data_IF_343857303308
#
_entry.id   IF_343857303308
#
_cell.length_a   1.000
_cell.length_b   1.000
_cell.length_c   1.000
_cell.angle_alpha   90.00
_cell.angle_beta   90.00
_cell.angle_gamma   90.00
#
_symmetry.space_group_name_H-M   'P 1'
#
loop_
_entity.id
_entity.type
_entity.pdbx_description
1 polymer ?
#
# COMPACT_ATOMS: atom_id res chain seq x y z
N UNK A 1 6.86 -19.88 -15.79
CA UNK A 1 7.04 -19.20 -17.51
C UNK A 1 6.09 -17.80 -17.25
N UNK A 2 4.56 -18.03 -16.67
CA UNK A 2 3.66 -17.23 -17.11
C UNK A 2 3.86 -15.71 -15.84
N UNK A 3 5.26 -15.75 -15.38
CA UNK A 3 5.53 -14.82 -14.35
C UNK A 3 6.58 -13.75 -14.89
N UNK A 4 7.56 -14.40 -16.29
CA UNK A 4 8.68 -13.61 -16.72
C UNK A 4 8.34 -12.48 -17.72
N UNK A 5 8.69 -11.26 -17.66
CA UNK A 5 8.66 -10.00 -18.26
C UNK A 5 8.76 -10.33 -19.87
N UNK A 6 7.94 -9.68 -20.66
CA UNK A 6 7.85 -10.08 -21.93
C UNK A 6 8.36 -8.53 -22.85
N UNK A 7 8.59 -8.78 -24.12
CA UNK A 7 9.55 -8.21 -24.57
C UNK A 7 8.39 -6.68 -25.64
N UNK A 8 8.79 -5.62 -25.67
CA UNK A 8 7.97 -4.74 -26.40
C UNK A 8 6.73 -5.35 -27.29
N UNK A 9 5.38 -5.05 -26.92
CA UNK A 9 4.54 -5.25 -27.63
C UNK A 9 4.18 -4.89 -29.48
N UNK A 10 3.58 -5.28 -30.17
CA UNK A 10 3.48 -4.90 -31.47
C UNK A 10 2.69 -3.67 -31.49
N UNK A 11 1.82 -3.55 -30.84
CA UNK A 11 0.58 -2.73 -30.72
C UNK A 11 0.41 -2.36 -29.12
N UNK A 12 0.40 -1.25 -28.79
CA UNK A 12 -0.25 -0.27 -27.25
C UNK A 12 -1.33 -0.02 -27.16
N UNK A 13 -1.90 -0.57 -26.51
CA UNK A 13 -3.68 0.20 -26.38
C UNK A 13 -3.59 0.99 -25.07
N UNK A 14 -2.92 1.83 -24.12
CA UNK A 14 -2.94 2.83 -23.73
C UNK A 14 -1.33 3.40 -23.71
N UNK A 15 -1.05 4.96 -23.34
CA UNK A 15 -0.26 5.33 -23.50
C UNK A 15 0.05 6.03 -22.77
N UNK A 16 1.06 6.27 -21.67
CA UNK A 16 1.66 7.13 -19.94
C UNK A 16 3.13 7.38 -20.07
N UNK A 17 2.92 8.21 -18.80
CA UNK A 17 4.14 8.52 -18.56
C UNK A 17 4.45 7.85 -17.48
N UNK A 18 3.53 7.43 -16.70
CA UNK A 18 3.48 6.88 -15.17
C UNK A 18 2.52 5.82 -15.12
N UNK A 19 2.64 4.50 -15.40
CA UNK A 19 1.26 3.79 -14.99
C UNK A 19 1.91 2.70 -13.28
N UNK A 20 0.59 3.17 -12.74
CA UNK A 20 1.02 2.27 -11.84
C UNK A 20 0.34 1.13 -11.01
N UNK A 21 0.45 0.08 -10.83
CA UNK A 21 -0.19 -1.13 -10.18
C UNK A 21 -0.51 -1.07 -8.91
N UNK A 22 -1.64 -1.31 -8.96
CA UNK A 22 -2.51 -0.90 -7.77
C UNK A 22 -3.25 0.53 -7.34
N UNK A 23 -4.54 0.30 -6.41
CA UNK A 23 -4.80 2.13 -5.81
C UNK A 23 -4.99 1.65 -4.26
N UNK A 24 -4.04 1.05 -3.71
CA UNK A 24 -4.26 1.44 -2.12
C UNK A 24 -3.02 2.48 -1.54
N UNK A 25 -2.13 2.56 -0.88
CA UNK A 25 -1.19 3.64 -0.48
C UNK A 25 -0.43 3.82 -1.65
N UNK A 26 0.16 3.47 -2.44
CA UNK A 26 0.78 3.55 -3.92
C UNK A 26 -0.33 5.22 -4.84
N UNK A 27 -1.63 5.55 -4.30
CA UNK A 27 -1.94 6.53 -5.02
C UNK A 27 -1.70 7.91 -4.26
N UNK A 28 -0.65 8.07 -3.52
CA UNK A 28 -0.16 9.07 -2.98
C UNK A 28 0.91 9.55 -4.04
N UNK A 29 1.51 8.39 -4.41
CA UNK A 29 2.79 8.59 -5.29
C UNK A 29 2.41 8.72 -7.10
N UNK A 30 0.70 7.87 -7.16
CA UNK A 30 0.11 8.54 -8.29
C UNK A 30 -0.30 9.67 -8.45
N UNK A 31 -0.82 10.18 -7.53
CA UNK A 31 -1.16 11.86 -7.19
C UNK A 31 -0.53 12.69 -7.60
N UNK A 32 1.38 12.62 -6.92
CA UNK A 32 2.11 13.46 -6.69
C UNK A 32 2.55 13.08 -8.79
N UNK A 33 2.61 12.09 -9.32
CA UNK A 33 3.07 12.11 -10.58
C UNK A 33 2.21 13.47 -11.45
N UNK A 34 0.52 12.83 -11.06
CA UNK A 34 -0.21 13.56 -11.77
C UNK A 34 -0.40 14.90 -11.29
N UNK A 35 -0.24 15.04 -10.02
CA UNK A 35 -0.14 16.96 -10.10
C UNK A 35 1.30 17.50 -10.79
N UNK A 36 2.20 16.80 -10.84
CA UNK A 36 3.53 17.50 -11.35
C UNK A 36 3.30 16.98 -13.23
N UNK A 37 2.15 17.35 -13.34
CA UNK A 37 1.70 16.90 -14.83
C UNK A 37 2.24 15.96 -15.54
N UNK A 38 2.47 14.86 -15.20
CA UNK A 38 2.61 13.99 -15.95
C UNK A 38 1.15 12.99 -16.07
N UNK A 39 1.03 12.43 -17.54
CA UNK A 39 -0.46 11.47 -17.76
C UNK A 39 -0.09 10.36 -16.76
N UNK A 40 -1.19 9.98 -16.01
CA UNK A 40 -0.81 8.48 -15.00
C UNK A 40 -2.00 8.01 -15.50
N UNK A 41 -1.69 6.62 -15.24
CA UNK A 41 -2.85 5.47 -15.22
C UNK A 41 -2.57 4.83 -14.26
N UNK A 42 -3.59 4.61 -13.29
CA UNK A 42 -3.74 3.47 -11.88
C UNK A 42 -4.10 2.48 -12.81
N UNK A 43 -4.02 1.42 -12.50
CA UNK A 43 -4.07 0.08 -12.82
C UNK A 43 -4.60 -1.04 -11.53
N UNK A 44 -6.45 -1.46 -11.72
CA UNK A 44 -6.95 -1.79 -10.64
C UNK A 44 -7.11 -3.39 -10.56
N UNK A 45 -7.33 -4.24 -9.79
CA UNK A 45 -7.81 -5.69 -10.05
C UNK A 45 -9.09 -5.67 -10.05
N UNK A 46 -9.27 -5.45 -9.01
CA UNK A 46 -10.58 -5.03 -8.13
C UNK A 46 -11.56 -4.26 -8.91
N UNK A 47 -12.90 -4.13 -8.60
CA UNK A 47 -14.10 -2.75 -9.37
C UNK A 47 -14.39 -1.93 -8.76
N UNK A 48 -13.37 -1.72 -7.42
CA UNK A 48 -13.21 -0.72 -6.78
C UNK A 48 -11.84 -0.59 -6.35
N UNK A 49 -11.89 1.33 -6.27
CA UNK A 49 -10.41 1.28 -6.05
C UNK A 49 -10.22 1.25 -4.20
N UNK A 50 -8.69 1.16 -3.82
CA UNK A 50 -8.27 1.50 -2.38
C UNK A 50 -7.66 0.27 -1.78
N UNK A 51 -7.88 -1.17 -2.52
CA UNK A 51 -7.36 -1.81 -1.58
C UNK A 51 -7.50 -2.33 -0.28
N UNK A 52 -6.10 -3.16 0.73
CA UNK A 52 -6.78 -3.17 1.74
C UNK A 52 -6.60 -1.90 2.65
N UNK A 53 -6.13 -1.06 2.12
CA UNK A 53 -5.77 0.26 2.69
C UNK A 53 -7.20 0.90 2.43
N UNK A 54 -8.17 0.79 1.95
CA UNK A 54 -9.84 1.20 1.96
C UNK A 54 -10.64 0.13 3.12
N UNK A 55 -9.79 -0.93 3.72
CA UNK A 55 -10.61 -1.54 4.39
C UNK A 55 -9.92 -1.45 5.50
N UNK A 56 -8.88 -0.92 6.06
CA UNK A 56 -8.52 -0.36 7.33
C UNK A 56 -9.30 0.63 7.96
N UNK A 57 -8.88 0.59 8.89
CA UNK A 57 -9.51 2.18 9.93
C UNK A 57 -8.96 3.34 9.60
N UNK A 58 -8.43 3.31 8.12
CA UNK A 58 -7.60 4.60 7.67
C UNK A 58 -7.09 5.84 8.91
N UNK A 59 -6.32 4.89 9.83
CA UNK A 59 -5.50 5.60 10.87
C UNK A 59 -3.92 5.63 10.04
N UNK A 60 -3.51 6.62 10.29
CA UNK A 60 -2.18 7.13 9.72
C UNK A 60 -1.34 7.10 11.13
N UNK A 61 -0.01 6.40 11.28
CA UNK A 61 0.92 6.53 11.79
C UNK A 61 2.07 7.74 11.16
N UNK A 62 1.66 8.83 11.67
CA UNK A 62 3.36 9.66 10.91
C UNK A 62 3.69 11.06 11.93
N UNK A 63 4.87 10.48 12.41
CA UNK A 63 5.26 11.55 12.97
C UNK A 63 5.64 13.00 12.26
N UNK A 64 6.18 14.07 13.35
CA UNK A 64 6.02 15.21 12.76
C UNK A 64 4.90 15.75 11.70
N UNK A 65 3.86 15.04 11.37
CA UNK A 65 2.36 15.40 11.20
C UNK A 65 2.12 17.49 11.35
N UNK A 66 1.56 17.98 10.53
CA UNK A 66 1.09 19.23 10.51
C UNK A 66 0.32 19.11 11.43
N UNK A 67 -0.83 18.55 11.96
CA UNK A 67 -1.66 18.59 13.08
C UNK A 67 -1.03 18.67 14.34
N UNK A 68 -0.09 17.87 14.73
CA UNK A 68 1.05 17.58 15.93
C UNK A 68 2.22 18.72 15.85
N UNK A 69 2.46 19.15 15.04
CA UNK A 69 3.28 20.57 14.47
C UNK A 69 2.86 21.75 15.05
N UNK A 70 1.74 21.80 14.82
CA UNK A 70 0.89 23.48 15.03
C UNK A 70 0.92 23.54 16.68
N UNK A 71 0.73 22.32 17.10
CA UNK A 71 0.42 22.48 18.74
C UNK A 71 1.96 22.34 19.69
N UNK A 72 2.90 22.29 18.92
CA UNK A 72 4.38 22.21 19.22
C UNK A 72 4.56 20.67 20.11
N UNK A 73 3.67 19.46 19.79
CA UNK A 73 3.10 18.63 20.08
C UNK A 73 4.16 17.08 19.86
N UNK A 74 5.49 17.35 19.00
CA UNK A 74 6.37 16.58 18.34
C UNK A 74 7.44 16.91 18.28
N UNK A 75 8.57 16.51 18.04
CA UNK A 75 9.67 16.68 18.18
C UNK A 75 10.77 15.89 16.80
N UNK A 76 11.97 16.25 15.90
CA UNK A 76 12.43 15.91 15.02
C UNK A 76 13.33 14.43 15.39
N UNK A 77 14.08 14.89 17.03
CA UNK A 77 14.83 13.82 18.01
C UNK A 77 14.23 12.70 18.45
N UNK A 78 13.15 13.07 19.22
CA UNK A 78 12.17 11.92 19.55
C UNK A 78 11.90 11.15 18.51
N UNK A 79 11.42 11.74 17.43
CA UNK A 79 10.86 11.14 15.94
C UNK A 79 12.06 9.63 15.50
N UNK A 80 12.99 10.50 15.49
CA UNK A 80 14.12 9.62 15.27
C UNK A 80 14.76 8.73 15.80
N UNK A 81 14.84 9.22 17.31
CA UNK A 81 14.95 8.04 18.38
C UNK A 81 14.09 6.63 18.11
N UNK A 82 12.72 7.16 18.37
CA UNK A 82 11.80 6.19 18.33
C UNK A 82 11.57 5.30 17.01
N UNK A 83 11.77 5.93 15.34
CA UNK A 83 11.36 5.16 14.95
C UNK A 83 13.53 4.44 14.13
N UNK A 84 14.26 4.81 15.28
CA UNK A 84 15.56 4.13 14.81
C UNK A 84 15.60 2.84 15.49
N UNK A 85 15.12 2.88 17.21
CA UNK A 85 14.61 1.46 17.91
C UNK A 85 13.53 1.06 17.80
N UNK A 86 12.88 1.25 17.21
CA UNK A 86 11.80 0.39 16.08
C UNK A 86 12.14 -0.50 15.13
N UNK A 87 12.66 0.23 14.14
CA UNK A 87 13.72 -0.39 13.00
C UNK A 87 14.16 -1.65 13.76
N UNK A 88 15.00 -1.26 14.74
CA UNK A 88 15.55 -2.28 15.14
C UNK A 88 16.68 -3.21 13.74
N UNK A 89 17.37 -2.02 13.54
CA UNK A 89 18.30 -2.01 12.14
C UNK A 89 17.98 -2.77 11.11
N UNK A 90 16.73 -2.66 10.90
CA UNK A 90 16.06 -3.53 9.65
C UNK A 90 15.97 -2.21 8.55
N UNK A 91 16.02 -1.36 9.12
CA UNK A 91 16.25 0.34 7.86
C UNK A 91 17.51 1.16 8.09
N UNK A 92 17.82 1.67 6.83
CA UNK A 92 19.46 2.55 7.48
C UNK A 92 19.07 3.69 7.74
N UNK A 93 19.65 4.64 8.21
CA UNK A 93 19.97 6.50 8.39
C UNK A 93 19.16 6.51 7.90
N UNK A 94 19.22 6.85 6.22
CA UNK A 94 19.40 7.78 4.97
C UNK A 94 17.48 7.31 4.89
N UNK A 95 17.13 5.90 5.17
CA UNK A 95 15.47 5.85 4.80
C UNK A 95 14.72 6.43 6.31
N UNK A 96 15.46 6.38 7.19
CA UNK A 96 14.90 6.73 8.00
C UNK A 96 14.81 8.23 8.62
N UNK A 97 15.65 9.00 7.96
CA UNK A 97 15.54 10.00 7.46
C UNK A 97 14.70 10.64 6.80
N UNK A 98 14.97 10.30 5.40
CA UNK A 98 14.00 10.53 4.33
C UNK A 98 12.07 10.19 4.63
N UNK A 99 12.14 9.44 5.73
CA UNK A 99 10.71 9.33 6.36
C UNK A 99 10.06 10.26 7.05
N UNK A 100 11.09 10.50 7.74
CA UNK A 100 10.79 12.12 8.75
C UNK A 100 10.43 13.18 7.83
N UNK A 101 11.27 13.44 7.27
CA UNK A 101 11.28 14.26 5.78
C UNK A 101 10.03 14.69 4.91
N UNK A 102 10.21 13.30 4.43
CA UNK A 102 8.89 13.43 2.98
C UNK A 102 7.66 12.99 3.84
N UNK A 103 7.75 12.07 5.01
CA UNK A 103 6.85 11.58 5.15
C UNK A 103 5.12 12.69 5.59
N UNK A 104 5.53 13.40 6.38
CA UNK A 104 4.76 14.55 6.96
C UNK A 104 4.30 15.66 5.12
N UNK A 105 5.04 15.82 4.43
CA UNK A 105 4.46 16.72 3.39
C UNK A 105 3.57 15.38 1.98
N UNK A 106 4.53 14.47 2.33
CA UNK A 106 3.11 13.17 1.73
C UNK A 106 1.66 13.26 1.96
N UNK A 107 1.30 13.04 3.39
CA UNK A 107 0.47 13.54 4.43
C UNK A 107 -0.59 14.54 3.68
N UNK A 108 -0.14 15.74 4.18
CA UNK A 108 -0.51 17.16 3.73
C UNK A 108 -0.61 17.12 2.38
N UNK A 109 0.18 16.48 1.28
CA UNK A 109 -0.34 16.30 -0.29
C UNK A 109 -1.88 15.92 -0.30
N UNK A 110 -1.38 14.57 0.39
CA UNK A 110 -2.67 13.37 0.56
C UNK A 110 -4.23 14.67 0.71
N UNK A 111 -4.22 15.06 2.43
CA UNK A 111 -5.16 15.91 2.77
C UNK A 111 -5.72 16.88 1.47
N UNK A 112 -4.76 17.69 1.06
CA UNK A 112 -5.12 18.38 -0.33
C UNK A 112 -5.79 18.04 -0.97
N UNK A 113 -5.40 16.93 -1.32
CA UNK A 113 -5.63 16.28 -2.76
C UNK A 113 -7.50 15.58 -3.05
N UNK A 114 -6.82 14.93 -1.46
CA UNK A 114 -8.75 14.38 -1.36
C UNK A 114 -9.56 15.10 -0.62
N UNK A 115 -9.37 15.93 -0.43
CA UNK A 115 -9.96 17.54 0.23
C UNK A 115 -10.80 16.78 1.29
N UNK A 116 -9.67 16.77 2.73
CA UNK A 116 -9.57 15.55 3.84
C UNK A 116 -8.96 17.06 5.06
N UNK A 117 -8.86 16.59 6.03
CA UNK A 117 -8.41 17.10 7.11
C UNK A 117 -7.94 16.10 8.09
N UNK A 118 -6.93 16.15 9.03
CA UNK A 118 -6.29 15.19 10.15
C UNK A 118 -6.78 15.58 11.19
N UNK A 119 -6.88 15.02 12.36
CA UNK A 119 -7.22 14.82 13.69
C UNK A 119 -6.51 14.05 14.21
N UNK A 120 -5.63 14.50 15.79
CA UNK A 120 -5.20 13.50 16.55
C UNK A 120 -6.23 12.30 16.86
N UNK A 121 -5.64 10.95 16.70
CA UNK A 121 -6.26 9.86 16.90
C UNK A 121 -5.64 9.57 18.33
N UNK A 122 -6.42 8.80 19.43
CA UNK A 122 -5.99 9.18 21.09
C UNK A 122 -5.36 7.49 20.95
N UNK A 123 -4.35 7.43 20.25
CA UNK A 123 -3.28 6.08 20.15
C UNK A 123 -2.31 6.66 20.88
N UNK A 124 -1.12 5.61 21.60
CA UNK A 124 -0.12 5.66 22.00
C UNK A 124 1.09 5.48 21.38
N UNK A 125 2.03 5.66 21.05
CA UNK A 125 3.40 5.03 20.44
C UNK A 125 3.39 3.33 20.96
N UNK A 126 3.52 2.44 20.39
CA UNK A 126 4.03 0.93 20.60
C UNK A 126 5.32 0.99 21.33
N UNK A 127 5.12 0.23 22.54
CA UNK A 127 6.02 0.30 23.28
C UNK A 127 6.42 1.72 24.42
N UNK A 128 5.08 2.67 24.28
CA UNK A 128 5.51 3.88 24.99
C UNK A 128 6.56 3.83 25.98
N UNK A 129 6.46 2.72 27.01
CA UNK A 129 7.54 2.63 27.85
C UNK A 129 8.85 2.17 28.36
N UNK A 130 9.04 1.93 27.12
CA UNK A 130 10.56 0.95 26.54
C UNK A 130 11.44 2.09 25.54
N UNK A 131 10.94 2.30 24.77
CA UNK A 131 11.37 2.91 23.10
C UNK A 131 11.80 4.27 23.69
N UNK A 132 12.80 4.59 23.23
CA UNK A 132 13.19 6.10 23.67
C UNK A 132 12.10 7.10 22.07
N UNK A 133 11.92 8.21 22.80
CA UNK A 133 11.20 9.39 22.29
C UNK A 133 10.40 8.74 21.41
N UNK A 134 9.08 7.46 22.33
CA UNK A 134 7.82 7.62 21.96
C UNK A 134 7.15 8.30 22.54
N UNK A 135 5.82 8.76 22.31
CA UNK A 135 4.68 10.04 22.44
C UNK A 135 3.59 9.22 22.64
N UNK A 136 2.69 10.00 23.62
CA UNK A 136 1.21 9.60 23.83
C UNK A 136 0.53 10.23 23.11
N UNK A 137 -0.26 9.99 22.19
CA UNK A 137 -1.58 10.66 21.25
C UNK A 137 -0.85 11.64 20.45
N UNK A 138 0.15 11.46 19.73
CA UNK A 138 0.20 12.51 19.35
C UNK A 138 0.35 11.96 17.45
N UNK A 139 0.99 11.30 17.58
CA UNK A 139 2.09 10.62 15.73
C UNK A 139 0.65 10.17 15.33
N UNK A 140 -0.28 9.07 15.53
CA UNK A 140 -1.39 8.79 15.10
C UNK A 140 -2.63 9.99 15.00
N UNK A 141 -3.05 9.99 13.38
CA UNK A 141 -3.78 10.79 13.12
C UNK A 141 -4.88 10.20 12.34
N UNK A 142 -5.85 10.46 12.09
CA UNK A 142 -7.53 9.79 11.38
C UNK A 142 -7.98 11.00 10.66
N UNK A 143 -8.43 10.48 9.64
CA UNK A 143 -9.35 11.28 8.41
C UNK A 143 -10.35 11.90 9.00
N UNK A 144 -10.65 12.83 8.76
CA UNK A 144 -12.07 14.13 8.86
C UNK A 144 -12.60 14.78 7.48
N UNK A 145 -13.29 14.24 6.97
CA UNK A 145 -13.91 14.67 5.29
C UNK A 145 -14.87 13.97 4.94
N UNK A 146 -15.49 14.56 4.05
CA UNK A 146 -16.72 14.08 3.70
C UNK A 146 -16.18 12.42 2.51
N UNK A 147 -17.23 11.90 2.67
CA UNK A 147 -17.15 10.59 1.83
C UNK A 147 -17.21 11.00 0.50
N UNK A 148 -16.45 10.37 -0.35
CA UNK A 148 -16.52 10.25 -1.66
C UNK A 148 -18.12 9.74 -1.75
N UNK A 149 -18.80 9.61 -2.87
CA UNK A 149 -19.66 8.95 -3.21
C UNK A 149 -19.65 8.00 -4.71
N UNK A 150 -18.71 8.50 -5.72
CA UNK A 150 -18.53 8.39 -7.15
C UNK A 150 -17.05 7.36 -7.42
N UNK A 151 -16.28 7.62 -6.52
CA UNK A 151 -14.95 6.15 -6.45
C UNK A 151 -15.27 4.92 -6.12
N UNK A 152 -16.79 4.38 -5.57
CA UNK A 152 -17.12 3.39 -5.15
C UNK A 152 -16.96 2.78 -3.53
N UNK A 153 -17.33 3.22 -2.79
CA UNK A 153 -16.82 2.90 -1.09
C UNK A 153 -16.12 1.31 -1.19
N UNK A 154 -15.22 0.76 -0.54
CA UNK A 154 -15.02 -0.51 -0.35
C UNK A 154 -15.97 -0.90 1.04
N UNK A 155 -16.62 -1.85 1.21
CA UNK A 155 -16.98 -2.22 2.37
C UNK A 155 -15.40 -3.10 3.20
N UNK A 156 -15.55 -2.72 4.54
CA UNK A 156 -14.72 -2.78 5.12
C UNK A 156 -14.59 -4.32 5.29
N UNK A 157 -13.34 -5.34 5.88
CA UNK A 157 -13.57 -6.94 5.98
C UNK A 157 -14.62 -7.28 7.07
N UNK A 158 -15.27 -6.34 7.90
CA UNK A 158 -16.56 -7.00 8.76
C UNK A 158 -18.06 -6.51 7.80
N UNK A 159 -18.06 -6.10 6.95
CA UNK A 159 -19.25 -5.66 5.96
C UNK A 159 -19.65 -4.18 6.47
N UNK A 160 -18.63 -3.38 6.76
CA UNK A 160 -18.84 -2.18 7.47
C UNK A 160 -18.01 -1.06 6.68
N UNK A 161 -18.88 0.04 6.26
CA UNK A 161 -17.60 1.14 5.63
C UNK A 161 -16.56 1.56 6.58
N UNK A 162 -15.23 1.02 5.83
CA UNK A 162 -13.98 1.45 7.07
C UNK A 162 -13.59 3.39 7.18
N UNK A 163 -13.34 3.39 7.80
CA UNK A 163 -12.09 4.63 7.47
C UNK A 163 -11.06 4.73 6.85
N UNK A 164 -10.40 3.94 6.19
CA UNK A 164 -9.20 3.77 4.97
C UNK A 164 -10.11 3.75 3.49
N UNK A 165 -11.65 3.52 3.69
CA UNK A 165 -12.48 4.54 2.23
C UNK A 165 -12.37 5.41 2.32
N UNK A 166 -12.41 6.53 3.43
CA UNK A 166 -12.41 8.00 3.50
C UNK A 166 -11.53 8.87 2.81
N UNK A 167 -10.13 7.64 2.69
CA UNK A 167 -8.75 8.32 2.64
C UNK A 167 -8.74 7.86 0.68
N UNK A 168 -8.55 6.54 0.74
CA UNK A 168 -8.59 6.07 -0.89
C UNK A 168 -9.32 6.63 -1.68
N UNK A 169 -10.24 6.58 -1.27
CA UNK A 169 -11.69 6.93 -2.77
C UNK A 169 -11.67 8.46 -2.91
N UNK A 170 -11.25 9.90 -1.59
CA UNK A 170 -11.51 11.22 -2.31
C UNK A 170 -9.85 11.16 -2.48
N UNK A 171 -9.30 10.45 -2.25
CA UNK A 171 -8.00 10.84 -3.10
C UNK A 171 -7.64 10.30 -4.13
N UNK A 172 -8.49 8.97 -4.93
CA UNK A 172 -8.42 8.70 -6.36
C UNK A 172 -9.43 9.76 -6.80
N UNK A 173 -10.36 10.25 -6.76
CA UNK A 173 -11.58 11.27 -7.51
C UNK A 173 -10.65 12.68 -7.45
N UNK A 174 -10.16 12.83 -5.93
CA UNK A 174 -8.96 14.29 -6.60
C UNK A 174 -7.71 14.14 -7.77
N UNK A 175 -7.36 12.46 -7.69
CA UNK A 175 -6.69 12.32 -9.02
C UNK A 175 -6.87 12.36 -10.03
N UNK A 176 -8.18 12.06 -10.70
CA UNK A 176 -8.66 11.71 -11.32
C UNK A 176 -9.28 13.00 -11.77
N UNK A 177 -10.10 14.14 -11.27
CA UNK A 177 -10.82 15.28 -11.43
C UNK A 177 -9.69 16.54 -11.24
N UNK A 178 -9.21 16.80 -10.19
CA UNK A 178 -7.54 18.00 -10.04
C UNK A 178 -6.58 17.81 -11.09
N UNK A 179 -6.08 15.88 -11.49
CA UNK A 179 -4.90 16.60 -12.14
C UNK A 179 -4.81 15.53 -13.50
N UNK A 180 -6.16 14.99 -13.72
CA UNK A 180 -6.74 14.52 -14.87
C UNK A 180 -6.02 13.10 -14.52
N UNK A 181 -5.64 12.05 -14.00
CA UNK A 181 -5.27 10.95 -13.88
C UNK A 181 -6.56 9.77 -14.17
N UNK A 182 -6.15 8.90 -15.03
CA UNK A 182 -6.85 7.58 -15.27
C UNK A 182 -6.97 6.17 -14.91
N UNK A 183 -8.36 5.44 -14.20
CA UNK A 183 -8.23 4.56 -13.46
C UNK A 183 -8.35 3.57 -14.34
N UNK A 184 -7.91 2.34 -14.41
CA UNK A 184 -8.40 1.26 -15.32
C UNK A 184 -8.49 0.27 -14.35
N UNK A 185 -10.06 -0.18 -13.52
CA UNK A 185 -10.75 -0.98 -12.74
C UNK A 185 -10.63 -2.33 -13.66
N UNK A 186 -10.96 -3.56 -12.75
CA UNK A 186 -11.18 -4.68 -13.32
C UNK A 186 -10.02 -5.11 -14.71
N UNK A 187 -8.51 -4.72 -14.05
CA UNK A 187 -7.66 -4.42 -14.89
C UNK A 187 -6.54 -5.28 -13.94
N UNK A 188 -6.17 -6.58 -14.11
CA UNK A 188 -5.36 -7.37 -13.74
C UNK A 188 -3.96 -7.30 -13.71
N UNK A 189 -2.80 -6.39 -13.67
CA UNK A 189 -1.58 -6.16 -14.11
C UNK A 189 -0.59 -7.87 -13.90
N UNK A 190 -0.34 -8.21 -15.22
CA UNK A 190 -0.11 -9.80 -15.00
C UNK A 190 1.62 -9.59 -15.27
N UNK A 191 2.34 -8.71 -16.38
CA UNK A 191 4.00 -8.76 -16.22
C UNK A 191 4.06 -7.36 -17.04
N UNK A 192 5.74 -7.11 -16.16
CA UNK A 192 6.23 -5.90 -16.85
C UNK A 192 6.83 -6.14 -18.51
N UNK A 193 6.11 -5.00 -19.20
CA UNK A 193 7.16 -4.91 -20.45
C UNK A 193 8.17 -4.66 -20.52
N UNK A 194 9.28 -5.06 -20.85
CA UNK A 194 11.12 -4.44 -20.95
C UNK A 194 11.57 -4.25 -21.95
N UNK A 195 12.85 -3.67 -22.52
CA UNK A 195 13.39 -3.97 -23.51
C UNK A 195 14.87 -3.70 -22.79
N UNK A 196 15.78 -4.00 -23.61
CA UNK A 196 17.45 -3.52 -23.48
C UNK A 196 17.57 -2.53 -24.16
N UNK A 197 17.77 -1.19 -23.43
CA UNK A 197 18.68 -0.31 -23.68
C UNK A 197 19.98 0.11 -24.60
N UNK A 198 20.28 0.93 -24.85
CA UNK A 198 21.64 0.99 -25.66
C UNK A 198 22.71 0.99 -24.74
N UNK A 199 22.18 1.01 -23.59
CA UNK A 199 23.63 0.52 -22.56
C UNK A 199 23.55 -1.20 -21.92
N UNK A 200 22.76 -1.92 -23.02
CA UNK A 200 22.63 -3.24 -22.69
C UNK A 200 21.75 -3.72 -21.15
N UNK A 201 21.20 -2.39 -20.90
CA UNK A 201 20.67 -2.65 -19.43
C UNK A 201 18.95 -3.10 -20.07
N UNK A 202 18.69 -3.87 -19.03
CA UNK A 202 16.96 -4.06 -19.07
C UNK A 202 16.06 -2.82 -18.72
N UNK A 203 15.48 -2.21 -19.68
CA UNK A 203 14.14 -1.10 -19.17
C UNK A 203 12.85 -1.34 -19.00
N UNK A 204 12.68 -0.97 -17.96
CA UNK A 204 10.84 -1.04 -17.98
C UNK A 204 10.17 -0.30 -18.51
N UNK A 205 9.33 -0.64 -19.31
CA UNK A 205 9.29 0.03 -20.53
C UNK A 205 7.36 0.16 -20.20
N UNK A 206 6.83 -0.79 -19.44
CA UNK A 206 5.03 -0.90 -19.48
C UNK A 206 4.39 -1.68 -18.85
N UNK A 207 3.08 -1.80 -19.03
CA UNK A 207 2.54 -2.97 -18.04
C UNK A 207 1.44 -3.80 -18.61
N UNK A 208 1.64 -5.12 -19.14
CA UNK A 208 0.80 -6.45 -19.92
C UNK A 208 -0.24 -6.33 -18.36
N UNK A 209 -1.34 -6.35 -19.04
CA UNK A 209 -2.91 -6.74 -17.94
C UNK A 209 -3.89 -7.75 -18.35
N UNK A 210 -4.69 -8.10 -17.69
CA UNK A 210 -5.75 -8.52 -18.61
C UNK A 210 -6.96 -7.89 -17.63
N UNK A 211 -7.77 -8.12 -18.81
CA UNK A 211 -9.44 -7.48 -18.83
C UNK A 211 -10.41 -8.67 -19.07
N UNK A 212 -11.33 -8.08 -18.60
CA UNK A 212 -12.45 -8.95 -18.83
C UNK A 212 -12.81 -9.68 -21.06
N UNK A 213 -11.80 -8.35 -21.49
CA UNK A 213 -12.06 -8.64 -22.91
C UNK A 213 -10.82 -9.24 -23.64
N UNK A 214 -9.92 -9.15 -22.63
CA UNK A 214 -8.58 -9.92 -23.15
C UNK A 214 -7.39 -9.55 -22.28
N UNK A 215 -5.89 -9.53 -23.29
CA UNK A 215 -5.17 -8.70 -22.34
C UNK A 215 -4.44 -7.70 -23.50
N UNK A 216 -3.97 -6.25 -22.80
CA UNK A 216 -3.87 -5.07 -23.11
C UNK A 216 -2.53 -4.55 -22.46
N UNK A 217 -2.19 -4.21 -23.20
CA UNK A 217 -0.44 -3.50 -23.17
C UNK A 217 -0.71 -1.77 -22.65
N UNK A 218 -0.01 -1.20 -21.78
CA UNK A 218 -0.20 -0.45 -21.38
C UNK A 218 1.70 0.30 -20.94
N UNK A 219 1.94 1.26 -22.34
CA UNK A 219 2.84 2.27 -22.00
C UNK A 219 3.50 2.92 -20.74
N UNK A 220 4.92 3.24 -20.60
CA UNK A 220 5.20 3.63 -19.57
C UNK A 220 6.41 4.39 -20.27
N UNK A 221 6.21 6.18 -20.46
CA UNK A 221 7.46 6.52 -20.82
C UNK A 221 8.27 6.71 -19.77
N UNK A 222 8.31 7.15 -18.56
CA UNK A 222 8.85 7.56 -17.19
C UNK A 222 9.02 6.35 -16.35
N UNK A 223 8.35 5.71 -15.92
CA UNK A 223 8.10 5.02 -15.01
C UNK A 223 6.56 3.62 -14.68
N UNK A 224 7.17 2.75 -14.34
CA UNK A 224 5.99 1.92 -13.31
C UNK A 224 5.81 1.95 -11.99
N UNK A 225 5.16 2.22 -11.44
CA UNK A 225 5.31 2.19 -9.85
C UNK A 225 4.66 1.03 -9.68
N UNK A 226 4.80 0.01 -8.54
CA UNK A 226 4.28 -1.26 -8.06
C UNK A 226 4.03 -1.00 -6.81
N UNK A 227 2.98 -1.01 -6.47
CA UNK A 227 1.87 -0.92 -5.24
C UNK A 227 0.89 -2.09 -5.01
N UNK A 228 1.09 -3.02 -5.63
CA UNK A 228 -0.30 -3.81 -6.09
C UNK A 228 -0.29 -4.64 -4.44
N UNK A 229 -0.17 -4.44 -3.41
CA UNK A 229 -0.13 -5.23 -1.74
C UNK A 229 0.81 -6.34 -1.66
N UNK A 230 0.44 -6.77 -0.50
CA UNK A 230 1.32 -8.31 -0.36
C UNK A 230 1.02 -9.68 -1.44
N UNK A 231 0.77 -10.35 -0.25
CA UNK A 231 0.46 -11.41 -0.49
C UNK A 231 0.08 -12.90 0.09
N UNK A 232 -0.67 -12.04 0.78
CA UNK A 232 -1.55 -12.78 1.87
C UNK A 232 -2.63 -13.88 1.58
N UNK A 233 -3.25 -13.42 0.46
CA UNK A 233 -4.40 -14.61 -0.48
C UNK A 233 -2.81 -15.65 -1.44
N UNK A 234 -1.79 -15.61 -1.09
CA UNK A 234 -0.86 -16.86 -1.83
C UNK A 234 -0.15 -17.72 -1.09
N UNK A 235 -1.24 -18.65 -0.77
CA UNK A 235 -0.68 -19.59 -0.01
C UNK A 235 0.62 -20.40 0.09
N UNK A 236 1.26 -20.57 -1.15
CA UNK A 236 2.54 -21.01 -1.83
C UNK A 236 3.75 -19.80 -1.35
N UNK A 237 3.83 -18.48 -1.18
CA UNK A 237 4.46 -17.30 -0.95
C UNK A 237 4.26 -17.71 0.77
N UNK A 238 3.09 -17.44 0.89
CA UNK A 238 2.89 -17.76 2.62
C UNK A 238 4.23 -18.75 3.18
N UNK A 239 3.42 -20.43 2.61
CA UNK A 239 4.46 -21.19 2.73
C UNK A 239 6.11 -21.02 2.90
N UNK A 240 6.55 -20.57 1.82
CA UNK A 240 7.75 -20.16 1.47
C UNK A 240 8.70 -18.89 2.10
N UNK A 241 7.67 -17.78 2.59
CA UNK A 241 8.39 -16.67 3.36
C UNK A 241 8.03 -16.54 4.65
N UNK A 242 7.09 -17.37 4.99
CA UNK A 242 6.17 -17.01 6.51
C UNK A 242 6.78 -18.22 7.62
N UNK A 243 7.10 -17.45 8.67
CA UNK A 243 7.67 -18.87 9.42
C UNK A 243 6.36 -18.79 10.37
N UNK A 244 5.38 -18.52 10.36
CA UNK A 244 4.16 -18.38 11.04
C UNK A 244 3.17 -18.73 9.99
N UNK A 245 2.26 -19.60 10.31
CA UNK A 245 1.45 -20.25 9.29
C UNK A 245 0.21 -19.19 9.65
N UNK A 246 0.07 -18.64 8.54
CA UNK A 246 -1.20 -17.25 8.54
C UNK A 246 -2.18 -17.77 7.46
N UNK A 247 -3.18 -18.93 8.38
CA UNK A 247 -4.31 -19.00 8.25
C UNK A 247 -5.50 -18.07 7.92
N UNK A 248 -5.25 -16.73 8.05
CA UNK A 248 -6.20 -15.87 7.99
C UNK A 248 -5.63 -14.54 7.68
N UNK A 249 -6.23 -13.65 6.24
CA UNK A 249 -5.18 -12.58 6.21
C UNK A 249 -6.56 -11.34 6.11
N UNK A 250 -6.40 -10.26 6.60
CA UNK A 250 -6.85 -9.26 6.34
C UNK A 250 -6.95 -8.39 4.91
N UNK A 251 -6.20 -8.83 4.07
CA UNK A 251 -5.57 -8.30 2.63
C UNK A 251 -6.93 -8.67 1.62
N UNK A 252 -7.17 -7.96 0.82
CA UNK A 252 -8.69 -7.70 -0.29
C UNK A 252 -7.95 -9.15 -0.66
N UNK A 253 -8.82 -10.03 -1.54
CA UNK A 253 -8.38 -11.23 -2.22
C UNK A 253 -8.08 -10.66 -3.70
N UNK A 254 -7.77 -9.75 -3.58
CA UNK A 254 -6.49 -9.64 -5.03
C UNK A 254 -5.08 -9.24 -4.80
N UNK A 255 -4.84 -9.47 -3.26
CA UNK A 255 -3.41 -9.50 -2.78
C UNK A 255 -2.40 -10.78 -2.97
N UNK A 256 -1.79 -11.21 -3.97
CA UNK A 256 -1.53 -12.47 -4.55
C UNK A 256 0.28 -12.41 -4.65
N UNK A 257 0.87 -11.44 -4.62
CA UNK A 257 2.02 -10.91 -4.56
C UNK A 257 2.71 -10.72 -6.13
N UNK A 258 1.53 -10.20 -6.46
CA UNK A 258 2.04 -10.39 -8.17
C UNK A 258 2.68 -8.72 -8.30
N UNK A 259 2.84 -8.15 -7.63
CA UNK A 259 3.71 -7.12 -7.30
C UNK A 259 5.12 -6.99 -7.51
N UNK A 260 5.55 -8.41 -6.17
CA UNK A 260 6.47 -9.04 -5.84
C UNK A 260 6.91 -10.15 -7.06
N UNK A 261 6.15 -10.63 -7.58
CA UNK A 261 6.66 -11.56 -8.63
C UNK A 261 7.46 -11.10 -9.80
N UNK A 262 6.34 -9.62 -9.97
CA UNK A 262 6.94 -9.17 -11.36
C UNK A 262 8.15 -8.04 -10.80
N UNK A 263 8.00 -7.70 -9.88
CA UNK A 263 9.53 -7.07 -9.38
C UNK A 263 10.69 -8.02 -9.58
N UNK A 264 10.63 -8.89 -8.97
CA UNK A 264 11.62 -10.04 -9.30
C UNK A 264 11.66 -10.37 -10.50
N UNK A 265 11.18 -10.67 -11.68
CA UNK A 265 11.11 -11.12 -13.26
C UNK A 265 11.95 -9.67 -13.64
N UNK A 266 12.30 -8.83 -13.28
CA UNK A 266 13.14 -7.61 -13.89
C UNK A 266 14.76 -8.12 -12.96
N UNK A 267 14.85 -8.68 -11.75
CA UNK A 267 15.90 -8.39 -11.09
C UNK A 267 15.66 -7.50 -9.73
N UNK A 268 14.38 -7.20 -9.45
CA UNK A 268 14.81 -6.57 -7.93
C UNK A 268 14.51 -7.82 -6.81
N UNK A 269 15.23 -7.28 -5.52
CA UNK A 269 15.83 -7.95 -4.58
C UNK A 269 14.51 -8.19 -3.86
N UNK A 270 14.76 -9.03 -2.96
CA UNK A 270 13.47 -8.85 -2.23
C UNK A 270 14.19 -8.83 -0.68
N UNK A 271 13.56 -8.48 0.32
CA UNK A 271 13.44 -7.87 2.13
C UNK A 271 12.88 -8.15 2.89
N UNK A 272 13.10 -8.64 3.95
CA UNK A 272 11.87 -8.61 5.17
C UNK A 272 10.88 -9.74 5.01
N UNK A 273 10.84 -10.70 4.14
CA UNK A 273 9.91 -11.26 3.48
C UNK A 273 8.95 -12.37 4.94
N UNK A 274 9.83 -12.59 5.70
CA UNK A 274 8.98 -13.54 6.75
C UNK A 274 8.21 -12.58 7.47
N UNK A 275 8.69 -11.32 7.63
CA UNK A 275 8.02 -10.10 8.84
C UNK A 275 6.86 -10.14 8.33
N UNK A 276 5.32 -10.33 8.92
CA UNK A 276 4.13 -10.06 8.81
C UNK A 276 3.54 -9.00 9.96
N UNK A 277 2.74 -8.06 9.67
CA UNK A 277 2.06 -7.25 10.20
C UNK A 277 0.73 -8.28 11.35
N UNK A 278 0.63 -8.40 12.02
CA UNK A 278 -0.11 -9.30 12.40
C UNK A 278 -0.90 -8.90 13.64
N UNK A 279 -2.61 -9.06 13.74
CA UNK A 279 -3.33 -8.60 14.43
C UNK A 279 -3.89 -9.98 14.46
N UNK A 280 -4.06 -9.86 16.51
CA UNK A 280 -5.02 -10.55 17.24
C UNK A 280 -6.76 -10.00 16.26
N UNK A 281 -7.18 -11.09 16.07
CA UNK A 281 -9.03 -11.00 15.71
C UNK A 281 -9.26 -11.97 15.93
N UNK A 282 -10.77 -11.65 16.89
CA UNK A 282 -11.70 -12.78 17.01
C UNK A 282 -12.39 -13.19 15.96
N UNK A 283 -12.30 -14.17 15.32
CA UNK A 283 -13.40 -14.74 14.24
C UNK A 283 -14.61 -15.33 14.83
N UNK A 284 -15.65 -15.52 14.08
CA UNK A 284 -16.83 -16.20 14.27
C UNK A 284 -16.56 -17.64 14.15
N UNK A 285 -16.56 -18.50 15.15
CA UNK A 285 -16.57 -19.85 15.58
C UNK A 285 -17.34 -20.70 14.08
N UNK A 286 -18.64 -20.12 13.99
CA UNK A 286 -19.08 -20.48 12.38
C UNK A 286 -18.51 -20.33 11.39
N UNK A 287 -17.49 -19.36 11.28
CA UNK A 287 -16.72 -19.35 9.70
C UNK A 287 -15.60 -20.36 10.10
N UNK A 288 -15.42 -20.76 11.15
CA UNK A 288 -13.73 -21.54 11.33
C UNK A 288 -14.33 -22.84 11.34
N UNK A 289 -13.74 -23.96 10.67
CA UNK A 289 -13.86 -25.36 11.06
C UNK A 289 -13.32 -25.35 12.69
N UNK A 290 -14.02 -26.08 13.36
CA UNK A 290 -13.83 -26.40 15.17
C UNK A 290 -12.30 -26.87 15.15
N UNK A 291 -11.76 -27.62 14.50
CA UNK A 291 -10.60 -28.43 14.37
C UNK A 291 -9.20 -27.30 14.14
N UNK A 292 -9.37 -26.27 13.21
CA UNK A 292 -8.61 -25.51 12.53
C UNK A 292 -7.93 -24.35 13.97
N UNK A 293 -9.07 -24.20 14.87
CA UNK A 293 -8.80 -23.58 16.01
C UNK A 293 -7.86 -24.33 17.47
N UNK A 294 -8.07 -25.92 17.10
CA UNK A 294 -8.00 -26.05 18.26
C UNK A 294 -5.90 -26.93 17.93
N UNK A 295 -6.37 -26.95 16.56
CA UNK A 295 -4.64 -27.46 16.28
C UNK A 295 -3.67 -26.96 16.14
N UNK A 296 -3.60 -25.47 16.59
CA UNK A 296 -2.50 -24.84 16.55
C UNK A 296 -1.85 -24.88 17.48
N UNK A 297 -0.58 -24.78 17.53
CA UNK A 297 0.18 -25.60 18.78
C UNK A 297 -0.01 -24.15 19.58
N UNK A 298 0.35 -24.12 21.04
CA UNK A 298 -0.08 -23.42 21.99
C UNK A 298 0.91 -22.16 21.71
N UNK A 299 2.41 -22.35 21.19
CA UNK A 299 3.13 -20.97 21.15
C UNK A 299 2.46 -20.06 19.91
N UNK A 300 1.52 -20.06 19.47
CA UNK A 300 0.87 -20.00 18.52
C UNK A 300 -0.49 -18.43 19.13
N UNK A 301 -0.69 -19.08 19.93
CA UNK A 301 -1.77 -18.17 20.73
C UNK A 301 -1.12 -16.75 20.98
N UNK A 302 -0.06 -17.20 21.67
CA UNK A 302 0.58 -15.98 22.48
C UNK A 302 1.55 -14.67 21.45
N UNK A 303 0.43 -14.17 20.25
CA UNK A 303 0.76 -12.79 19.77
C UNK A 303 0.91 -11.80 20.69
N UNK A 304 2.11 -11.85 22.11
CA UNK A 304 2.39 -10.38 22.56
C UNK A 304 2.51 -9.32 21.15
N UNK A 305 1.52 -8.51 21.53
CA UNK A 305 1.43 -7.06 20.96
C UNK A 305 2.64 -6.64 21.64
#
# INVERSE_FOLDING_TARGET
>A
EEKAAVGVPERWDYECDVAVVGSGTVLTGAGKAAAAGDKVIIIEAANQVGGTTATSNGQTWMPLNSTAMADNLDDRDDALAYITATAAGKSTPEILDAFLTYGPEAIDFLAETADLSWEISPRIDYHYDVFPGAKDQVRTIAPVGKQSTEAGQMTGAFGTTSSGSYVTAPLADGIVNKYGGEILTETTAKRLITRVNDEGKTEVVGVQAETKKGTVNIKASKAVILGAGGFGWNDEMKRQYMEIPANRTMEVTTCKGEGILMGQAVGADLALMPYAWGQVVCVDPADMPYHEWCDAPPEYNDFGL
#
